data_IF_539585531548
#
_entry.id   IF_539585531548
#
_cell.length_a   1.000
_cell.length_b   1.000
_cell.length_c   1.000
_cell.angle_alpha   90.00
_cell.angle_beta   90.00
_cell.angle_gamma   90.00
#
_symmetry.space_group_name_H-M   'P 1'
#
loop_
_entity.id
_entity.type
_entity.pdbx_description
1 polymer ?
#
# COMPACT_ATOMS: atom_id res chain seq x y z
N UNK A 1 -26.27 -2.05 16.68
CA UNK A 1 -25.19 -1.63 16.45
C UNK A 1 -24.20 -1.67 14.67
N UNK A 2 -24.42 -1.11 14.16
CA UNK A 2 -23.70 -1.41 12.30
C UNK A 2 -22.22 -1.77 13.04
N UNK A 3 -21.81 -2.83 12.30
CA UNK A 3 -20.74 -3.57 12.93
C UNK A 3 -19.86 -2.69 11.69
N UNK A 4 -19.17 -1.54 12.36
CA UNK A 4 -18.32 -0.98 11.14
C UNK A 4 -17.41 -1.36 10.78
N UNK A 5 -17.04 -1.44 9.44
CA UNK A 5 -16.04 -2.40 8.75
C UNK A 5 -14.34 -1.29 9.37
N UNK A 6 -13.19 -2.54 9.07
CA UNK A 6 -11.91 -2.08 9.70
C UNK A 6 -11.46 -2.00 8.29
N UNK A 7 -10.60 -0.69 7.75
CA UNK A 7 -9.43 -0.67 7.06
C UNK A 7 -8.25 -1.02 8.04
N UNK A 8 -7.39 -1.47 7.20
CA UNK A 8 -5.68 -1.66 7.63
C UNK A 8 -4.99 -1.59 6.88
N UNK A 9 -4.17 -0.32 7.21
CA UNK A 9 -2.97 0.49 6.15
C UNK A 9 -1.92 0.36 6.90
N UNK A 10 -1.38 -0.91 5.86
CA UNK A 10 0.76 -1.26 6.16
C UNK A 10 1.22 -0.28 5.07
N UNK A 11 2.20 0.54 5.83
CA UNK A 11 2.68 1.92 5.65
C UNK A 11 2.07 3.08 5.47
N UNK A 12 1.27 3.37 6.56
CA UNK A 12 0.62 4.55 6.84
C UNK A 12 1.73 5.91 6.58
N UNK A 13 1.96 6.18 5.59
CA UNK A 13 3.04 7.58 5.79
C UNK A 13 1.94 8.33 5.36
N UNK A 14 3.08 9.46 5.37
CA UNK A 14 2.22 11.54 5.10
C UNK A 14 1.75 11.32 3.77
N UNK A 15 2.00 10.36 2.71
CA UNK A 15 0.96 10.97 1.27
C UNK A 15 -0.42 9.90 1.03
N UNK A 16 0.22 8.66 0.61
CA UNK A 16 -0.88 7.42 -0.12
C UNK A 16 -1.77 7.75 1.75
N UNK A 17 -1.20 6.83 2.57
CA UNK A 17 -1.24 6.25 3.74
C UNK A 17 -2.39 7.78 4.27
N UNK A 18 -2.34 8.68 4.41
CA UNK A 18 -2.91 9.52 5.00
C UNK A 18 -3.83 10.02 4.37
N UNK A 19 -4.21 9.65 2.95
CA UNK A 19 -5.37 10.09 2.32
C UNK A 19 -6.28 9.10 1.99
N UNK A 20 -5.72 7.82 2.50
CA UNK A 20 -6.60 6.58 2.50
C UNK A 20 -7.01 6.60 3.78
N UNK A 21 -6.49 6.74 4.74
CA UNK A 21 -7.52 6.90 6.44
C UNK A 21 -8.49 8.16 6.12
N UNK A 22 -8.00 9.38 5.52
CA UNK A 22 -8.87 9.91 5.59
C UNK A 22 -10.30 9.12 4.68
N UNK A 23 -10.10 9.08 3.46
CA UNK A 23 -11.05 8.70 2.52
C UNK A 23 -11.95 7.47 3.11
N UNK A 24 -11.47 6.72 4.17
CA UNK A 24 -11.86 5.22 4.45
C UNK A 24 -12.73 5.86 5.59
N UNK A 25 -12.45 6.60 6.69
CA UNK A 25 -12.68 7.28 7.97
C UNK A 25 -13.68 7.85 7.60
N UNK A 26 -13.64 9.04 6.94
CA UNK A 26 -15.13 9.97 6.27
C UNK A 26 -16.24 8.63 5.33
N UNK A 27 -16.31 7.40 4.78
CA UNK A 27 -16.75 6.67 4.91
C UNK A 27 -16.92 5.38 5.75
N UNK A 28 -16.87 5.86 7.31
CA UNK A 28 -17.49 5.21 8.72
C UNK A 28 -16.44 3.83 8.45
N UNK A 29 -15.63 4.24 7.96
CA UNK A 29 -14.31 2.62 8.80
C UNK A 29 -13.91 3.19 9.89
N UNK A 30 -13.26 1.89 10.40
CA UNK A 30 -12.39 2.52 11.39
C UNK A 30 -11.29 2.44 11.00
N UNK A 31 -10.09 2.73 11.29
CA UNK A 31 -8.77 3.06 10.59
C UNK A 31 -7.42 2.58 11.48
N UNK A 32 -7.19 1.60 11.35
CA UNK A 32 -5.91 0.60 11.59
C UNK A 32 -4.68 1.25 10.86
N UNK A 33 -3.59 1.94 11.46
CA UNK A 33 -2.58 2.46 11.01
C UNK A 33 -1.34 2.08 11.56
N UNK A 34 -0.55 1.29 10.10
CA UNK A 34 0.51 0.50 10.80
C UNK A 34 2.08 1.26 9.85
N UNK A 35 2.52 1.65 11.22
CA UNK A 35 4.03 2.22 10.86
C UNK A 35 4.88 1.99 11.99
N UNK A 36 6.28 1.72 11.72
CA UNK A 36 7.11 1.61 12.66
C UNK A 36 7.63 3.26 13.99
N UNK A 37 7.22 3.99 13.09
CA UNK A 37 7.54 5.12 14.31
C UNK A 37 5.90 5.32 15.11
N UNK A 38 5.94 5.06 16.36
CA UNK A 38 4.88 5.02 16.85
C UNK A 38 4.43 6.12 17.34
N UNK A 39 5.43 7.22 17.77
CA UNK A 39 4.67 8.90 18.11
C UNK A 39 4.37 9.44 16.46
N UNK A 40 4.94 9.33 15.51
CA UNK A 40 4.48 9.37 14.57
C UNK A 40 2.52 8.68 14.19
N UNK A 41 2.79 7.78 14.34
CA UNK A 41 0.97 7.26 14.59
C UNK A 41 0.09 7.79 15.53
N UNK A 42 0.68 7.93 16.59
CA UNK A 42 -0.07 8.77 17.51
C UNK A 42 -0.50 10.21 17.13
N UNK A 43 0.40 10.90 16.54
CA UNK A 43 -0.36 11.80 15.70
C UNK A 43 -1.12 11.66 14.62
N UNK A 44 -0.65 11.34 14.17
CA UNK A 44 -1.65 11.15 12.90
C UNK A 44 -3.04 10.26 13.17
N UNK A 45 -3.45 9.25 14.07
CA UNK A 45 -4.28 9.19 15.09
C UNK A 45 -4.77 10.41 15.75
N UNK A 46 -4.36 11.24 16.22
CA UNK A 46 -4.96 12.51 16.92
C UNK A 46 -5.56 13.08 15.98
N UNK A 47 -4.79 13.68 14.74
CA UNK A 47 -5.47 14.44 13.59
C UNK A 47 -6.52 13.86 12.90
N UNK A 48 -6.72 12.29 13.17
CA UNK A 48 -7.66 12.04 12.29
C UNK A 48 -8.89 11.85 13.29
N UNK A 49 -8.97 11.69 14.35
CA UNK A 49 -9.84 12.08 15.81
C UNK A 49 -10.22 13.62 15.90
N UNK A 50 -9.79 14.50 15.71
CA UNK A 50 -9.87 15.66 15.43
C UNK A 50 -11.18 15.81 14.27
N UNK A 51 -11.00 14.79 13.15
CA UNK A 51 -11.86 14.77 12.23
C UNK A 51 -12.99 14.11 12.47
N UNK A 52 -13.33 13.54 13.67
CA UNK A 52 -14.86 12.50 13.91
C UNK A 52 -13.85 10.71 13.19
N UNK A 53 -12.69 10.80 13.04
CA UNK A 53 -12.50 9.57 12.13
C UNK A 53 -12.18 8.57 13.36
N UNK A 54 -12.74 7.58 13.54
CA UNK A 54 -12.29 6.39 14.47
C UNK A 54 -10.95 5.84 13.92
N UNK A 55 -10.11 5.85 14.59
CA UNK A 55 -8.48 5.55 14.27
C UNK A 55 -7.82 4.83 15.32
N UNK A 56 -6.82 3.80 15.42
CA UNK A 56 -6.00 3.29 15.87
C UNK A 56 -4.05 3.07 15.16
N UNK A 57 -3.24 3.54 16.32
CA UNK A 57 -2.03 3.02 16.33
C UNK A 57 -1.61 1.75 16.52
N UNK A 58 -0.95 1.46 15.44
CA UNK A 58 -0.14 0.04 15.66
C UNK A 58 1.15 0.40 14.96
N UNK A 59 2.44 -0.14 16.08
CA UNK A 59 3.78 0.34 15.39
C UNK A 59 4.35 -1.24 15.46
N UNK A 60 4.55 -1.55 13.99
CA UNK A 60 5.45 -2.48 13.36
C UNK A 60 6.30 -2.63 12.29
N UNK A 61 7.35 -3.43 12.18
CA UNK A 61 8.04 -3.09 11.14
C UNK A 61 7.87 -4.11 9.83
N UNK A 62 7.40 -3.66 8.84
CA UNK A 62 6.93 -4.43 7.97
C UNK A 62 8.11 -5.51 7.38
N UNK A 63 9.44 -5.41 7.66
CA UNK A 63 10.30 -6.33 7.45
C UNK A 63 10.71 -7.23 8.46
N UNK A 64 10.14 -6.97 9.46
CA UNK A 64 9.90 -8.32 10.50
C UNK A 64 8.67 -9.40 10.49
N UNK A 65 9.28 -10.09 9.11
CA UNK A 65 7.86 -11.06 8.69
C UNK A 65 7.33 -12.24 9.15
N UNK A 66 8.01 -12.39 10.28
CA UNK A 66 7.30 -13.82 11.03
C UNK A 66 6.59 -12.62 12.50
N UNK A 67 6.69 -11.57 12.23
CA UNK A 67 6.02 -10.98 13.47
C UNK A 67 4.43 -10.13 12.81
N UNK A 68 4.40 -10.79 12.06
CA UNK A 68 2.48 -9.84 10.64
C UNK A 68 2.05 -10.55 11.27
N UNK A 69 1.90 -11.69 11.16
CA UNK A 69 0.62 -12.36 11.56
C UNK A 69 -0.07 -12.25 13.33
N UNK A 70 0.87 -11.69 13.78
CA UNK A 70 0.64 -11.39 14.89
C UNK A 70 0.18 -10.13 15.35
N UNK A 71 0.68 -8.87 14.30
CA UNK A 71 0.24 -7.58 14.10
C UNK A 71 -0.99 -7.63 13.86
N UNK A 72 -1.42 -8.18 12.29
CA UNK A 72 -2.90 -8.59 12.40
C UNK A 72 -3.71 -8.87 13.30
N UNK A 73 -4.15 -10.00 14.11
CA UNK A 73 -3.83 -10.39 15.39
C UNK A 73 -4.44 -9.24 16.14
N UNK A 74 -3.34 -8.62 16.76
CA UNK A 74 -4.08 -7.22 17.35
C UNK A 74 -4.65 -6.44 17.06
N UNK A 75 -4.83 -6.24 15.31
CA UNK A 75 -5.48 -5.05 15.02
C UNK A 75 -6.55 -5.58 15.02
N UNK A 76 -7.13 -7.00 14.73
CA UNK A 76 -8.44 -7.48 14.59
C UNK A 76 -8.93 -7.64 16.14
N UNK A 77 -8.13 -7.77 17.17
CA UNK A 77 -8.69 -8.15 18.83
C UNK A 77 -8.99 -6.34 18.79
N UNK A 78 -8.49 -5.53 18.62
CA UNK A 78 -8.88 -3.65 19.05
C UNK A 78 -9.28 -2.90 18.06
N UNK A 79 -9.77 -3.28 16.70
CA UNK A 79 -10.52 -3.17 15.99
C UNK A 79 -11.53 -3.45 15.16
N UNK A 80 -11.51 -4.88 15.23
CA UNK A 80 -12.42 -5.50 14.57
C UNK A 80 -12.12 -6.37 13.19
N UNK A 81 -13.05 -7.30 12.49
CA UNK A 81 -12.21 -7.74 11.65
C UNK A 81 -11.90 -7.16 10.52
N UNK A 82 -10.76 -7.28 9.67
CA UNK A 82 -10.12 -6.38 8.45
C UNK A 82 -10.89 -6.80 7.26
N UNK A 83 -11.61 -5.99 7.06
CA UNK A 83 -12.38 -5.85 6.17
C UNK A 83 -11.71 -5.37 4.52
N UNK A 84 -10.95 -4.31 4.55
CA UNK A 84 -10.18 -3.70 3.79
C UNK A 84 -8.62 -3.70 3.81
N UNK A 85 -7.68 -4.22 3.46
CA UNK A 85 -6.32 -4.40 3.63
C UNK A 85 -5.47 -3.63 2.28
N UNK A 86 -4.98 -2.45 2.89
CA UNK A 86 -3.89 -1.74 1.54
C UNK A 86 -2.56 -1.65 2.72
N UNK A 87 -1.89 -2.51 1.59
CA UNK A 87 -0.14 -2.26 1.55
C UNK A 87 0.36 -1.58 0.65
N UNK A 88 0.98 -0.27 1.42
CA UNK A 88 1.57 0.86 0.61
C UNK A 88 3.24 1.40 1.35
N UNK A 89 3.77 0.33 1.75
CA UNK A 89 5.25 0.67 2.64
C UNK A 89 6.13 1.82 1.29
N UNK A 90 6.62 2.53 2.24
CA UNK A 90 7.48 3.57 1.48
C UNK A 90 9.02 2.61 1.18
N UNK A 91 9.36 1.89 0.41
CA UNK A 91 10.79 1.80 0.05
C UNK A 91 11.73 2.79 -0.14
N UNK A 92 12.94 2.59 0.28
CA UNK A 92 14.14 3.59 0.04
C UNK A 92 13.99 3.43 -1.29
N UNK A 93 13.46 4.73 -1.37
CA UNK A 93 13.78 5.37 -3.19
C UNK A 93 15.30 5.59 -3.53
N UNK A 94 15.63 4.87 -4.38
CA UNK A 94 17.29 5.06 -4.73
C UNK A 94 17.18 4.54 -6.47
N UNK A 95 17.84 5.69 -7.01
CA UNK A 95 17.99 5.08 -8.20
C UNK A 95 18.89 4.34 -8.28
N UNK A 96 18.90 3.30 -9.25
CA UNK A 96 19.63 1.84 -9.02
C UNK A 96 19.49 1.51 -10.65
N UNK A 97 20.66 1.46 -11.23
CA UNK A 97 21.12 1.11 -12.53
C UNK A 97 20.90 -0.28 -12.59
N UNK A 98 20.45 -1.66 -13.62
CA UNK A 98 20.32 -2.97 -13.33
C UNK A 98 21.49 -3.01 -13.43
N UNK A 99 22.36 -2.76 -14.12
CA UNK A 99 24.16 -3.26 -14.09
C UNK A 99 24.75 -3.07 -12.94
N UNK A 100 24.10 -2.15 -11.81
CA UNK A 100 24.71 -2.12 -10.67
C UNK A 100 23.53 -2.95 -9.29
N UNK A 101 22.89 -3.67 -9.89
CA UNK A 101 22.01 -4.25 -8.84
C UNK A 101 22.51 -5.60 -8.40
N UNK A 102 22.96 -5.64 -7.21
CA UNK A 102 23.53 -6.82 -6.47
C UNK A 102 22.00 -7.82 -6.26
N UNK A 103 22.86 -9.19 -5.75
CA UNK A 103 21.58 -10.08 -5.26
C UNK A 103 21.34 -9.84 -3.61
N UNK A 104 22.56 -9.23 -2.62
CA UNK A 104 21.93 -8.47 -1.40
C UNK A 104 21.20 -7.33 -1.41
N UNK A 105 21.23 -6.26 -2.37
CA UNK A 105 20.28 -5.26 -2.88
C UNK A 105 18.89 -5.69 -2.82
N UNK A 106 18.81 -7.16 -3.60
CA UNK A 106 17.48 -7.16 -4.52
C UNK A 106 16.79 -7.78 -2.95
N UNK A 107 17.93 -8.94 -2.43
CA UNK A 107 16.64 -9.61 -1.46
C UNK A 107 16.43 -8.54 -0.50
N UNK A 108 17.08 -7.55 0.07
CA UNK A 108 16.08 -6.46 1.30
C UNK A 108 14.67 -5.87 0.17
N UNK A 109 15.10 -5.47 -0.94
CA UNK A 109 14.01 -4.80 -1.32
C UNK A 109 12.61 -6.05 -1.41
N UNK A 110 13.40 -7.76 -1.87
CA UNK A 110 11.84 -8.64 -1.84
C UNK A 110 11.63 -8.72 -0.85
N UNK A 111 12.03 -8.85 0.88
CA UNK A 111 11.54 -8.91 1.60
C UNK A 111 10.46 -7.92 2.28
N UNK A 112 10.44 -6.74 2.19
CA UNK A 112 9.38 -5.77 2.21
C UNK A 112 8.67 -5.43 0.94
N UNK A 113 8.89 -5.69 -0.73
CA UNK A 113 8.10 -5.72 -1.20
C UNK A 113 7.46 -6.93 -1.72
N UNK A 114 7.75 -7.69 -1.81
CA UNK A 114 7.36 -9.20 -2.36
C UNK A 114 6.79 -9.98 -0.73
N UNK A 115 7.76 -10.17 -0.27
CA UNK A 115 7.37 -11.23 1.17
C UNK A 115 6.78 -10.46 2.24
N UNK A 116 6.60 -9.36 2.60
CA UNK A 116 5.65 -8.98 3.48
C UNK A 116 4.30 -8.61 2.95
N UNK A 117 4.14 -8.24 1.40
CA UNK A 117 2.79 -8.84 1.09
C UNK A 117 2.01 -9.76 0.60
N UNK A 118 2.98 -10.72 1.04
CA UNK A 118 2.14 -12.20 1.41
C UNK A 118 1.88 -12.80 2.13
N UNK A 119 2.72 -12.30 3.30
CA UNK A 119 2.35 -12.23 4.76
C UNK A 119 1.01 -11.90 5.26
N UNK A 120 1.27 -10.16 4.70
CA UNK A 120 -0.37 -9.82 5.09
C UNK A 120 -1.57 -10.11 4.49
N UNK A 121 -1.36 -10.57 3.10
CA UNK A 121 -2.42 -11.31 2.36
C UNK A 121 -2.34 -13.04 3.61
N UNK A 122 -1.41 -13.59 3.67
CA UNK A 122 -1.81 -15.27 4.28
C UNK A 122 -2.45 -14.79 5.57
N UNK A 123 -2.41 -13.52 6.40
CA UNK A 123 -3.05 -13.24 8.20
C UNK A 123 -4.58 -12.57 7.46
N UNK A 124 -4.74 -11.75 6.64
CA UNK A 124 -6.34 -11.62 6.68
C UNK A 124 -7.18 -11.88 5.71
N UNK A 125 -6.36 -12.66 4.41
CA UNK A 125 -7.23 -13.06 4.14
C UNK A 125 -8.53 -14.13 4.65
N UNK A 126 -8.30 -15.25 5.34
CA UNK A 126 -9.09 -16.67 6.14
C UNK A 126 -10.53 -15.89 6.65
N UNK A 127 -9.98 -14.74 7.40
CA UNK A 127 -11.41 -13.72 7.51
C UNK A 127 -11.99 -13.64 6.59
N UNK A 128 -11.55 -12.90 5.87
CA UNK A 128 -11.91 -12.23 4.71
C UNK A 128 -13.02 -13.06 3.22
N UNK A 129 -12.41 -14.14 3.51
CA UNK A 129 -12.63 -15.87 2.56
C UNK A 129 -14.25 -16.34 3.91
N UNK A 130 -13.68 -16.09 5.50
CA UNK A 130 -15.26 -16.88 6.21
C UNK A 130 -16.06 -15.89 5.74
N UNK A 131 -16.29 -14.73 5.70
CA UNK A 131 -17.35 -13.44 5.28
C UNK A 131 -17.61 -13.72 4.22
N UNK A 132 -17.18 -14.29 2.92
CA UNK A 132 -17.23 -13.55 1.99
C UNK A 132 -17.53 -12.00 1.40
N UNK A 133 -16.55 -11.89 1.68
CA UNK A 133 -16.34 -10.32 1.52
C UNK A 133 -15.10 -9.80 2.09
N UNK A 134 -14.55 -9.11 1.29
CA UNK A 134 -12.94 -7.94 1.55
C UNK A 134 -12.80 -7.48 0.58
N UNK A 135 -11.12 -6.79 1.05
CA UNK A 135 -10.77 -6.48 -0.40
C UNK A 135 -8.96 -5.72 0.16
N UNK A 136 -8.44 -6.58 -0.76
CA UNK A 136 -6.69 -5.91 -0.82
C UNK A 136 -5.94 -5.83 -1.68
N UNK A 137 -5.57 -4.58 -1.51
CA UNK A 137 -5.26 -3.87 -2.44
C UNK A 137 -3.41 -3.68 -1.89
N UNK A 138 -2.63 -3.89 -3.13
CA UNK A 138 -1.50 -3.36 -2.77
C UNK A 138 -1.10 -2.29 -3.85
N UNK A 139 -0.27 -1.28 -3.26
CA UNK A 139 0.24 0.22 -4.36
C UNK A 139 1.70 0.25 -4.31
N UNK A 140 2.03 -0.08 -5.63
CA UNK A 140 3.49 0.02 -5.99
C UNK A 140 3.55 1.16 -7.22
N UNK A 141 5.42 0.72 -7.72
CA UNK A 141 5.58 2.06 -8.83
C UNK A 141 5.44 1.39 -9.79
N UNK A 142 5.10 2.07 -11.07
CA UNK A 142 5.09 1.62 -12.36
C UNK A 142 5.76 0.51 -13.02
N UNK A 143 7.23 0.52 -12.48
CA UNK A 143 8.38 -0.23 -12.85
C UNK A 143 7.72 -1.67 -12.30
N UNK A 144 6.81 -2.11 -12.02
CA UNK A 144 6.04 -3.44 -11.86
C UNK A 144 5.53 -3.83 -12.99
N UNK A 145 4.90 -3.15 -13.79
CA UNK A 145 4.47 -3.18 -15.43
C UNK A 145 5.79 -2.60 -16.48
N UNK A 146 6.29 -1.71 -16.35
CA UNK A 146 6.88 -0.97 -17.01
C UNK A 146 8.42 -0.99 -16.55
N UNK A 147 9.44 -1.80 -17.62
CA UNK A 147 11.16 -1.16 -16.77
C UNK A 147 11.60 0.07 -16.53
N UNK A 148 12.03 0.40 -16.31
CA UNK A 148 12.55 2.15 -16.44
C UNK A 148 14.15 2.25 -16.17
N UNK A 149 14.96 2.80 -17.12
CA UNK A 149 15.96 2.92 -16.77
C UNK A 149 16.55 4.07 -14.88
N UNK A 150 17.47 2.97 -14.45
CA UNK A 150 17.53 3.75 -13.43
C UNK A 150 16.73 3.13 -11.84
N UNK A 151 15.52 2.89 -12.19
CA UNK A 151 14.64 2.15 -11.02
C UNK A 151 14.39 0.83 -11.37
N UNK A 152 15.54 0.15 -11.70
CA UNK A 152 16.09 -1.39 -11.62
C UNK A 152 15.71 -1.76 -10.23
N UNK A 153 16.08 -1.18 -9.06
CA UNK A 153 16.38 -1.68 -7.61
C UNK A 153 14.65 -2.43 -6.96
N UNK A 154 13.80 -1.36 -6.79
CA UNK A 154 12.30 -1.92 -6.86
C UNK A 154 11.40 -2.78 -7.99
N UNK A 155 11.80 -2.54 -9.23
CA UNK A 155 11.38 -2.71 -10.19
C UNK A 155 10.89 -4.38 -10.44
N UNK A 156 11.93 -5.51 -10.00
CA UNK A 156 11.60 -6.85 -10.08
C UNK A 156 10.92 -7.19 -8.95
N UNK A 157 10.98 -6.67 -7.86
CA UNK A 157 10.36 -6.86 -6.91
C UNK A 157 8.73 -6.84 -6.56
N UNK A 158 8.49 -5.81 -7.25
CA UNK A 158 7.11 -4.90 -7.58
C UNK A 158 6.56 -6.00 -8.64
N UNK A 159 6.96 -6.41 -10.21
CA UNK A 159 7.18 -7.84 -10.61
C UNK A 159 6.42 -9.02 -10.15
N UNK A 160 7.14 -8.85 -9.68
CA UNK A 160 7.29 -10.45 -8.67
C UNK A 160 5.82 -10.45 -8.00
N UNK A 161 5.48 -9.16 -7.03
CA UNK A 161 4.37 -9.20 -6.28
C UNK A 161 2.86 -8.62 -7.26
N UNK A 162 2.92 -8.09 -8.21
CA UNK A 162 2.07 -8.00 -9.19
C UNK A 162 1.73 -9.69 -9.76
N UNK A 163 2.62 -10.11 -10.17
CA UNK A 163 1.98 -11.37 -10.45
C UNK A 163 1.32 -12.37 -9.91
N UNK A 164 1.78 -12.28 -8.44
CA UNK A 164 1.34 -13.12 -7.00
C UNK A 164 -0.37 -12.38 -6.70
N UNK A 165 -0.69 -10.85 -6.48
CA UNK A 165 -1.81 -10.33 -6.50
C UNK A 165 -2.63 -10.36 -7.82
N UNK A 166 -2.31 -10.55 -9.01
CA UNK A 166 -3.18 -10.92 -10.03
C UNK A 166 -3.75 -12.17 -10.09
N UNK A 167 -2.66 -13.37 -9.83
CA UNK A 167 -2.79 -14.54 -9.55
C UNK A 167 -4.08 -14.87 -8.46
N UNK A 168 -3.89 -14.18 -7.44
CA UNK A 168 -4.48 -14.26 -6.09
C UNK A 168 -5.80 -13.67 -6.02
N UNK A 169 -5.81 -12.92 -7.28
CA UNK A 169 -7.57 -12.01 -7.81
C UNK A 169 -8.24 -13.63 -8.28
N UNK A 170 -7.89 -13.78 -8.95
CA UNK A 170 -8.62 -14.89 -10.53
C UNK A 170 -8.86 -16.04 -9.05
N UNK A 171 -8.10 -16.53 -8.43
CA UNK A 171 -8.34 -17.62 -7.54
C UNK A 171 -9.49 -16.96 -6.45
N UNK A 172 -9.67 -15.70 -5.71
CA UNK A 172 -10.36 -15.66 -4.74
C UNK A 172 -11.69 -14.85 -5.57
N UNK A 173 -11.57 -14.55 -6.07
CA UNK A 173 -12.84 -13.07 -6.72
C UNK A 173 -14.35 -14.03 -6.60
N UNK A 174 -14.69 -15.32 -7.24
CA UNK A 174 -15.55 -16.12 -7.20
C UNK A 174 -15.92 -16.33 -5.34
N UNK A 175 -15.33 -16.30 -4.84
CA UNK A 175 -15.13 -16.39 -3.05
C UNK A 175 -16.07 -14.64 -2.36
N UNK A 176 -16.42 -13.76 -3.73
CA UNK A 176 -16.48 -12.39 -2.86
C UNK A 176 -15.49 -11.75 -2.50
N UNK A 177 -14.12 -11.87 -2.58
CA UNK A 177 -12.62 -11.33 -1.99
C UNK A 177 -12.05 -10.65 -3.18
N UNK A 178 -11.86 -9.59 -3.17
CA UNK A 178 -11.15 -8.39 -4.19
C UNK A 178 -9.85 -8.61 -3.38
N UNK A 179 -8.89 -8.56 -4.57
CA UNK A 179 -7.28 -8.50 -4.21
C UNK A 179 -6.99 -7.58 -5.76
N UNK A 180 -6.48 -6.59 -5.66
CA UNK A 180 -5.78 -6.01 -6.82
C UNK A 180 -4.75 -4.98 -6.40
N UNK A 181 -4.11 -4.23 -7.35
CA UNK A 181 -2.95 -3.51 -7.37
C UNK A 181 -2.89 -2.36 -8.42
N UNK A 182 -2.70 -1.26 -7.43
CA UNK A 182 -2.72 0.36 -8.02
C UNK A 182 -1.22 0.58 -7.85
N UNK A 183 -0.57 0.95 -9.77
CA UNK A 183 0.78 1.02 -9.64
C UNK A 183 0.63 2.68 -10.14
N UNK A 184 2.23 3.15 -9.32
CA UNK A 184 2.16 4.84 -9.56
C UNK A 184 3.19 5.11 -10.29
N UNK A 185 2.81 5.90 -11.39
CA UNK A 185 3.84 6.02 -12.32
C UNK A 185 4.42 8.06 -11.75
N UNK A 186 4.12 8.49 -10.91
CA UNK A 186 4.81 9.46 -10.40
C UNK A 186 5.21 9.84 -9.04
N UNK A 187 5.26 10.90 -8.42
CA UNK A 187 5.75 10.87 -7.32
C UNK A 187 4.47 11.37 -6.28
N UNK A 188 4.41 11.03 -5.22
CA UNK A 188 3.37 11.26 -4.60
C UNK A 188 3.13 12.30 -3.64
N UNK A 189 2.44 13.37 -3.80
CA UNK A 189 2.78 15.02 -2.78
C UNK A 189 2.63 14.73 -1.48
N UNK A 190 3.58 15.18 -0.84
CA UNK A 190 3.64 15.05 0.54
C UNK A 190 3.65 14.07 1.33
N UNK A 191 4.29 13.52 0.33
CA UNK A 191 5.14 11.81 0.86
C UNK A 191 6.35 11.71 1.31
N UNK A 192 6.81 11.20 2.21
CA UNK A 192 7.59 10.87 2.56
C UNK A 192 9.12 10.15 1.32
N UNK A 193 8.47 9.74 0.39
CA UNK A 193 9.11 9.31 -0.74
C UNK A 193 9.38 9.95 -1.82
N UNK A 194 8.75 11.13 -1.80
CA UNK A 194 9.16 12.38 -2.29
C UNK A 194 10.41 13.54 -1.98
N UNK A 195 9.86 13.46 -0.46
CA UNK A 195 11.11 13.80 0.20
C UNK A 195 12.69 13.23 0.29
N UNK A 196 12.71 12.05 0.36
CA UNK A 196 13.75 11.48 0.36
C UNK A 196 14.47 11.21 -1.16
N UNK A 197 13.34 11.36 -1.97
CA UNK A 197 13.82 11.62 -3.78
C UNK A 197 14.37 12.95 -4.27
N UNK A 198 14.09 14.09 -3.48
CA UNK A 198 14.23 15.39 -3.42
C UNK A 198 15.93 15.85 -2.53
N UNK A 199 15.91 15.09 -1.67
CA UNK A 199 16.86 15.21 -0.73
C UNK A 199 18.41 13.92 -1.25
N UNK A 200 18.29 12.78 -2.39
CA UNK A 200 18.54 12.23 -2.75
C UNK A 200 18.86 13.28 -4.08
N UNK A 201 19.12 14.47 -4.72
CA UNK A 201 18.53 15.25 -5.58
C UNK A 201 18.21 14.79 -7.17
N UNK A 202 17.07 14.16 -6.78
CA UNK A 202 15.95 12.97 -8.02
C UNK A 202 15.64 14.74 -8.37
N UNK A 203 16.04 14.66 -10.35
CA UNK A 203 15.33 16.45 -10.84
C UNK A 203 13.27 16.12 -10.76
N UNK A 204 13.36 16.60 -9.81
CA UNK A 204 11.88 16.69 -9.56
C UNK A 204 11.09 17.63 -10.91
N UNK A 205 12.11 18.84 -11.41
CA UNK A 205 11.89 19.68 -12.72
C UNK A 205 11.92 19.00 -13.50
N UNK A 206 12.68 17.64 -14.03
CA UNK A 206 12.25 16.52 -14.89
C UNK A 206 10.84 16.25 -14.88
N UNK A 207 10.22 16.27 -16.68
CA UNK A 207 9.15 15.84 -16.63
C UNK A 207 8.71 14.08 -16.28
N UNK A 208 10.12 13.47 -16.49
CA UNK A 208 9.86 11.85 -16.16
C UNK A 208 9.53 11.74 -14.36
N UNK A 209 9.33 13.39 -13.51
CA UNK A 209 9.26 12.71 -12.08
C UNK A 209 7.89 13.90 -12.19
N UNK A 210 6.97 13.48 -12.74
CA UNK A 210 5.49 14.41 -12.12
C UNK A 210 5.27 14.05 -10.86
N UNK A 211 4.57 14.97 -9.98
CA UNK A 211 4.01 14.56 -8.99
C UNK A 211 2.21 14.35 -9.16
N UNK A 212 1.95 13.87 -8.58
CA UNK A 212 0.17 13.37 -7.71
C UNK A 212 -0.52 13.78 -6.59
N UNK A 213 -1.26 14.11 -7.02
CA UNK A 213 -1.97 14.34 -5.70
C UNK A 213 -2.27 12.96 -4.80
N UNK A 214 -2.50 12.89 -3.48
CA UNK A 214 -2.30 11.46 -2.32
C UNK A 214 -4.10 11.31 -3.03
N UNK A 215 -4.64 12.37 -2.92
CA UNK A 215 -6.47 11.71 -2.16
C UNK A 215 -7.04 11.37 -3.72
N UNK A 216 -6.07 11.97 -5.26
CA UNK A 216 -6.86 10.87 -6.35
C UNK A 216 -6.73 9.49 -6.00
N UNK A 217 -4.98 9.28 -5.35
CA UNK A 217 -4.59 7.52 -5.48
C UNK A 217 -5.71 6.73 -4.59
N UNK A 218 -6.06 7.38 -3.02
CA UNK A 218 -7.22 7.11 -2.09
C UNK A 218 -8.21 7.03 -2.64
N UNK A 219 -8.81 7.83 -4.02
CA UNK A 219 -10.18 7.34 -4.36
C UNK A 219 -9.64 6.65 -5.21
N UNK A 220 -8.70 5.97 -6.39
CA UNK A 220 -8.98 5.23 -6.86
C UNK A 220 -9.13 3.36 -6.20
N UNK A 221 -7.85 3.67 -4.73
CA UNK A 221 -7.83 2.49 -4.15
C UNK A 221 -9.70 2.13 -3.45
N UNK A 222 -10.07 3.03 -3.29
CA UNK A 222 -11.60 3.20 -2.75
C UNK A 222 -12.66 2.41 -3.72
N UNK A 223 -12.48 3.16 -4.98
CA UNK A 223 -13.20 2.36 -6.43
C UNK A 223 -12.79 1.01 -6.86
N UNK A 224 -11.45 1.02 -7.00
CA UNK A 224 -11.01 -0.53 -6.84
C UNK A 224 -11.77 -1.37 -6.19
N UNK A 225 -11.60 -1.02 -4.79
CA UNK A 225 -12.45 -1.89 -3.29
C UNK A 225 -14.01 -1.98 -3.32
N UNK A 226 -14.80 -1.17 -4.04
CA UNK A 226 -16.08 -0.92 -4.53
C UNK A 226 -16.39 -1.49 -5.55
N UNK A 227 -15.86 -1.42 -6.66
CA UNK A 227 -16.55 -1.41 -8.22
C UNK A 227 -15.86 -2.96 -8.30
N UNK A 228 -14.72 -3.91 -7.78
CA UNK A 228 -14.29 -4.75 -7.93
C UNK A 228 -13.97 -5.43 -9.63
N UNK A 229 -13.93 -3.89 -10.71
CA UNK A 229 -14.25 -4.69 -11.69
C UNK A 229 -12.97 -4.64 -13.01
N UNK A 230 -11.77 -4.09 -12.20
CA UNK A 230 -10.38 -4.06 -12.74
C UNK A 230 -9.53 -4.71 -11.14
N UNK A 231 -8.55 -5.39 -11.45
CA UNK A 231 -7.58 -5.81 -10.60
C UNK A 231 -6.47 -5.28 -10.33
N UNK A 232 -6.24 -4.20 -11.66
CA UNK A 232 -5.45 -3.73 -11.85
C UNK A 232 -5.19 -2.35 -12.21
N UNK A 233 -5.06 -1.07 -11.83
CA UNK A 233 -4.83 0.13 -12.21
C UNK A 233 -3.33 1.09 -12.04
N UNK A 234 -3.52 2.03 -13.26
CA UNK A 234 -2.09 2.62 -13.29
C UNK A 234 -2.60 4.13 -13.43
N UNK A 235 -1.79 5.07 -12.79
CA UNK A 235 -1.89 6.55 -12.38
C UNK A 235 -0.81 7.01 -12.22
N UNK A 236 -0.57 8.04 -13.12
CA UNK A 236 -1.39 8.93 -13.91
C UNK A 236 -1.76 8.17 -15.25
N UNK A 237 -3.07 7.77 -15.68
CA UNK A 237 -3.31 7.19 -16.78
C UNK A 237 -2.78 7.13 -18.06
N UNK A 238 -2.51 8.68 -18.52
CA UNK A 238 -1.79 8.93 -19.27
C UNK A 238 -0.46 9.12 -19.90
N UNK A 239 0.36 8.32 -19.04
CA UNK A 239 1.52 8.59 -18.89
C UNK A 239 2.19 7.55 -19.94
N UNK A 240 1.93 6.46 -20.61
CA UNK A 240 2.12 4.89 -21.26
C UNK A 240 1.24 4.61 -22.34
N UNK A 241 -0.05 5.27 -22.75
CA UNK A 241 -0.23 4.77 -24.08
C UNK A 241 0.63 5.22 -25.28
N UNK A 242 1.66 4.08 -25.42
CA UNK A 242 2.27 4.08 -26.87
C UNK A 242 1.25 3.12 -27.92
#
# INVERSE_FOLDING_TARGET
MTDRKTIAIFGAGTGLGASVARRYGKAGFRVALVARNAQFLDQRVSELSAQGIEAAAFPGDLNEIDAIAALVEKIEEKSGPIHTAVFAPVGSFRMLPAVDLTAALLKELVNILTLAPVEVVRAVLPGMLARGNGAIIVADGLSAVTPMPGLSGPGPAFAATRNYILGLHEEIKARGVFAGMLHIGAMIDNSTGLRIAAANGLPLDDRRFTTIDPDVLAEEIWSMAADRTRAESILPANRYAH
#
